data_IF_937622411325
#
_entry.id   IF_937622411325
#
_cell.length_a   1.000
_cell.length_b   1.000
_cell.length_c   1.000
_cell.angle_alpha   90.00
_cell.angle_beta   90.00
_cell.angle_gamma   90.00
#
_symmetry.space_group_name_H-M   'P 1'
#
loop_
_entity.id
_entity.type
_entity.pdbx_description
1 polymer ?
#
# COMPACT_ATOMS: atom_id res chain seq x y z
N UNK A 1 -2.98 -6.64 14.32
CA UNK A 1 -2.85 -7.73 14.54
C UNK A 1 -2.43 -8.84 12.97
N UNK A 2 -1.80 -9.17 12.58
CA UNK A 2 -1.07 -9.90 11.21
C UNK A 2 -2.08 -10.89 10.73
N UNK A 3 -2.36 -10.89 9.78
CA UNK A 3 -3.45 -11.81 9.26
C UNK A 3 -2.40 -13.46 8.60
N UNK A 4 -3.34 -14.98 9.18
CA UNK A 4 -2.44 -16.18 8.62
C UNK A 4 -2.61 -15.94 7.15
N UNK A 5 -1.21 -16.34 6.57
CA UNK A 5 -0.80 -16.99 4.76
C UNK A 5 -2.34 -17.25 4.10
N UNK A 6 -2.85 -18.30 4.84
CA UNK A 6 -4.34 -18.45 4.41
C UNK A 6 -5.15 -17.87 4.15
N UNK A 7 -5.12 -17.40 5.22
CA UNK A 7 -6.59 -16.23 5.28
C UNK A 7 -5.92 -15.34 3.67
N UNK A 8 -5.13 -14.51 3.46
CA UNK A 8 -4.29 -13.25 2.19
C UNK A 8 -4.68 -14.26 1.60
N UNK A 9 -3.84 -15.67 1.70
CA UNK A 9 -4.11 -16.56 -0.31
C UNK A 9 -5.68 -16.28 -0.42
N UNK A 10 -6.61 -16.70 0.33
CA UNK A 10 -7.91 -16.64 0.04
C UNK A 10 -8.68 -15.68 -0.49
N UNK A 11 -8.37 -14.42 -0.29
CA UNK A 11 -8.17 -12.73 0.05
C UNK A 11 -8.12 -12.72 -1.44
N UNK A 12 -6.92 -13.19 -1.97
CA UNK A 12 -6.31 -12.87 -3.44
C UNK A 12 -6.92 -13.54 -4.44
N UNK A 13 -7.21 -14.53 -3.84
CA UNK A 13 -7.97 -15.65 -5.24
C UNK A 13 -9.13 -14.65 -5.45
N UNK A 14 -9.84 -14.55 -4.33
CA UNK A 14 -11.41 -14.03 -4.26
C UNK A 14 -11.40 -12.80 -5.21
N UNK A 15 -10.48 -11.63 -4.87
CA UNK A 15 -10.11 -10.53 -5.74
C UNK A 15 -9.57 -11.05 -6.78
N UNK A 16 -9.28 -12.19 -7.75
CA UNK A 16 -8.60 -12.17 -8.81
C UNK A 16 -9.67 -12.73 -9.39
N UNK A 17 -10.46 -13.77 -8.81
CA UNK A 17 -12.18 -14.28 -9.55
C UNK A 17 -12.89 -13.10 -9.93
N UNK A 18 -12.69 -11.95 -9.33
CA UNK A 18 -13.71 -10.91 -9.05
C UNK A 18 -12.90 -9.78 -10.80
N UNK A 19 -11.47 -10.18 -10.79
CA UNK A 19 -10.92 -8.69 -11.60
C UNK A 19 -10.74 -7.69 -11.01
N UNK A 20 -10.50 -7.87 -9.85
CA UNK A 20 -10.46 -6.87 -8.63
C UNK A 20 -8.87 -6.87 -8.41
N UNK A 21 -7.90 -5.37 -9.11
CA UNK A 21 -6.03 -5.26 -8.78
C UNK A 21 -6.00 -5.45 -7.06
N UNK A 22 -4.82 -5.93 -7.19
CA UNK A 22 -4.58 -6.17 -5.45
C UNK A 22 -3.04 -5.75 -5.39
N UNK A 23 -3.02 -5.07 -4.29
CA UNK A 23 -2.10 -5.19 -3.39
C UNK A 23 -1.80 -5.92 -2.00
N UNK A 24 -0.43 -6.07 -2.07
CA UNK A 24 -0.21 -6.96 -0.92
C UNK A 24 0.94 -5.64 -0.15
N UNK A 25 0.85 -5.91 0.89
CA UNK A 25 1.83 -5.11 2.41
C UNK A 25 2.97 -6.39 2.73
N UNK A 26 4.04 -6.01 2.61
CA UNK A 26 4.84 -7.02 3.18
C UNK A 26 5.72 -6.67 4.13
N UNK A 27 5.58 -5.74 5.33
CA UNK A 27 6.35 -5.14 6.05
C UNK A 27 7.19 -6.00 7.46
N UNK A 28 7.07 -7.19 7.39
CA UNK A 28 8.06 -8.13 8.07
C UNK A 28 8.87 -8.62 7.48
N UNK A 29 9.91 -9.08 8.27
CA UNK A 29 10.37 -10.53 7.42
C UNK A 29 9.90 -11.75 7.08
N UNK A 30 10.24 -12.47 5.99
CA UNK A 30 9.76 -14.07 6.01
C UNK A 30 9.60 -14.71 6.82
N UNK A 31 10.74 -14.54 7.65
CA UNK A 31 10.80 -15.65 8.94
C UNK A 31 10.37 -14.96 10.00
N UNK A 32 9.86 -14.08 10.56
CA UNK A 32 9.13 -13.58 10.98
C UNK A 32 7.81 -13.73 10.31
N UNK A 33 7.10 -13.74 9.65
CA UNK A 33 5.63 -14.06 8.96
C UNK A 33 5.88 -16.13 9.10
N UNK A 34 6.74 -16.53 8.73
CA UNK A 34 6.78 -17.55 8.93
C UNK A 34 6.82 -18.67 10.21
N UNK A 35 7.29 -17.73 11.51
CA UNK A 35 6.90 -18.11 12.68
C UNK A 35 5.39 -18.59 13.12
N UNK A 36 4.53 -17.47 12.56
CA UNK A 36 3.80 -17.57 12.99
C UNK A 36 2.47 -17.61 12.37
N UNK A 37 2.55 -17.46 10.68
CA UNK A 37 1.36 -17.21 9.79
C UNK A 37 1.42 -18.23 8.55
N UNK A 38 2.49 -19.12 8.20
CA UNK A 38 2.48 -20.01 7.69
C UNK A 38 3.48 -20.39 7.87
N UNK A 39 3.89 -21.35 6.35
CA UNK A 39 4.42 -22.37 5.93
C UNK A 39 5.07 -21.17 4.46
N UNK A 40 6.54 -21.66 4.34
CA UNK A 40 7.08 -21.04 3.25
C UNK A 40 6.63 -21.09 1.90
N UNK A 41 5.80 -22.03 1.20
CA UNK A 41 5.33 -22.22 0.33
C UNK A 41 3.70 -21.65 0.36
N UNK A 42 3.12 -21.31 1.11
CA UNK A 42 1.94 -20.52 1.20
C UNK A 42 3.06 -18.82 1.09
N UNK A 43 3.79 -19.08 1.85
CA UNK A 43 4.16 -17.72 1.31
C UNK A 43 4.53 -17.07 0.25
N UNK A 44 5.54 -17.88 -0.38
CA UNK A 44 6.11 -17.62 -1.91
C UNK A 44 4.39 -17.97 -3.00
N UNK A 45 3.23 -18.74 -2.37
CA UNK A 45 1.89 -18.38 -3.37
C UNK A 45 0.68 -16.73 -3.37
N UNK A 46 1.14 -16.20 -2.12
CA UNK A 46 0.58 -15.38 -1.79
C UNK A 46 1.17 -14.15 -2.51
N UNK A 47 2.62 -14.19 -2.47
CA UNK A 47 3.71 -13.04 -2.63
C UNK A 47 3.51 -13.50 -4.35
N UNK A 48 3.40 -13.96 -5.05
CA UNK A 48 3.36 -14.55 -6.46
C UNK A 48 1.54 -13.72 -6.87
N UNK A 49 0.91 -14.12 -6.40
CA UNK A 49 -0.80 -14.13 -6.05
C UNK A 49 -0.69 -12.03 -6.40
N UNK A 50 -0.37 -11.14 -5.80
CA UNK A 50 -0.47 -9.99 -5.75
C UNK A 50 0.07 -9.33 -7.09
N UNK A 51 -0.89 -8.15 -7.45
CA UNK A 51 -0.92 -7.67 -8.71
C UNK A 51 0.48 -6.11 -8.59
N UNK A 52 0.09 -5.50 -7.12
CA UNK A 52 1.71 -4.98 -6.63
C UNK A 52 1.88 -5.24 -5.50
N UNK A 53 3.39 -5.85 -4.89
CA UNK A 53 3.65 -6.12 -3.72
C UNK A 53 4.49 -4.94 -3.36
N UNK A 54 4.29 -4.26 -2.00
CA UNK A 54 4.88 -3.28 -1.16
C UNK A 54 5.77 -3.81 0.14
N UNK A 55 6.96 -4.42 -0.21
CA UNK A 55 7.74 -4.67 0.40
C UNK A 55 8.43 -3.59 1.35
N UNK A 56 8.96 -4.03 2.91
CA UNK A 56 10.10 -3.24 2.88
C UNK A 56 11.74 -3.57 2.76
N UNK A 57 12.29 -2.53 2.85
CA UNK A 57 14.08 -3.29 2.28
C UNK A 57 14.49 -4.14 3.01
N UNK A 58 13.88 -4.40 4.86
CA UNK A 58 14.28 -5.04 5.25
C UNK A 58 13.40 -6.51 5.58
N UNK A 59 12.12 -6.91 4.87
CA UNK A 59 11.55 -8.27 4.47
C UNK A 59 12.24 -8.30 2.73
N UNK A 60 12.77 -8.08 2.18
CA UNK A 60 12.92 -7.77 0.78
C UNK A 60 14.95 -8.50 0.70
N UNK A 61 15.05 -8.13 1.59
CA UNK A 61 16.81 -8.90 1.68
C UNK A 61 16.82 -10.75 2.62
N UNK A 62 15.49 -11.17 2.92
CA UNK A 62 15.22 -12.26 3.47
C UNK A 62 14.96 -13.04 1.82
N UNK A 63 13.90 -12.24 0.68
CA UNK A 63 13.58 -12.89 -0.09
C UNK A 63 14.36 -12.83 -1.17
N UNK A 64 15.38 -11.75 -1.91
CA UNK A 64 16.05 -11.97 -2.83
C UNK A 64 17.64 -11.81 -2.14
N UNK A 65 18.44 -12.83 -2.69
CA UNK A 65 19.93 -12.68 -2.24
C UNK A 65 20.68 -11.77 -3.38
N UNK A 66 21.77 -11.27 -3.37
CA UNK A 66 22.29 -10.57 -4.20
C UNK A 66 22.38 -9.39 -5.20
N UNK A 67 21.21 -9.00 -4.42
CA UNK A 67 20.10 -7.74 -4.94
C UNK A 67 21.13 -6.36 -4.49
N UNK A 68 21.58 -6.39 -3.76
CA UNK A 68 22.53 -5.16 -3.47
C UNK A 68 21.54 -4.56 -2.10
N UNK A 69 22.13 -3.21 -1.57
CA UNK A 69 20.97 -2.80 -0.97
C UNK A 69 20.03 -1.38 -1.86
N UNK A 70 20.62 -0.97 -2.96
CA UNK A 70 19.57 -0.52 -3.54
C UNK A 70 18.03 -0.62 -3.56
N UNK A 71 17.34 0.45 -3.14
CA UNK A 71 15.83 -0.09 -3.17
C UNK A 71 15.52 -0.04 -4.34
N UNK A 72 15.55 0.20 -5.77
CA UNK A 72 15.36 0.19 -6.80
C UNK A 72 15.73 -1.57 -7.45
N UNK A 73 16.84 -2.04 -7.15
CA UNK A 73 17.57 -2.85 -7.90
C UNK A 73 16.92 -4.04 -6.92
N UNK A 74 16.34 -3.89 -5.54
CA UNK A 74 15.83 -4.91 -4.97
C UNK A 74 14.65 -4.89 -5.37
N UNK A 75 13.48 -3.80 -6.18
CA UNK A 75 11.94 -3.89 -6.53
C UNK A 75 12.41 -4.89 -7.64
N UNK A 76 13.42 -4.50 -8.32
CA UNK A 76 13.60 -5.42 -9.59
C UNK A 76 13.82 -6.98 -9.51
N UNK A 77 14.73 -7.27 -8.36
CA UNK A 77 14.26 -8.65 -7.98
C UNK A 77 13.71 -8.93 -7.86
N UNK A 78 12.96 -8.36 -6.57
CA UNK A 78 11.26 -8.95 -6.06
C UNK A 78 10.29 -9.51 -7.92
N UNK A 79 10.10 -8.38 -8.82
CA UNK A 79 9.73 -8.45 -9.45
C UNK A 79 10.11 -9.98 -10.22
N UNK A 80 10.77 -9.56 -10.51
CA UNK A 80 11.31 -11.27 -11.38
C UNK A 80 11.02 -12.36 -10.87
N UNK A 81 11.47 -12.62 -9.58
CA UNK A 81 11.27 -13.55 -8.90
C UNK A 81 9.74 -14.35 -8.50
N UNK A 82 9.33 -12.96 -8.68
CA UNK A 82 7.67 -13.63 -7.93
C UNK A 82 6.78 -12.88 -9.24
N UNK A 83 7.23 -12.24 -10.49
CA UNK A 83 6.05 -11.61 -11.45
C UNK A 83 4.95 -10.53 -11.41
N UNK A 84 5.35 -10.20 -9.95
CA UNK A 84 4.05 -9.08 -10.32
C UNK A 84 4.35 -7.98 -11.00
N UNK A 85 3.33 -7.54 -11.10
CA UNK A 85 3.01 -6.12 -12.16
C UNK A 85 4.16 -4.74 -11.82
N UNK A 86 4.03 -4.68 -10.36
CA UNK A 86 4.85 -3.53 -9.86
C UNK A 86 5.19 -4.52 -8.49
N UNK A 87 6.50 -3.41 -7.73
CA UNK A 87 7.04 -3.87 -6.89
C UNK A 87 7.46 -2.39 -6.11
N UNK A 88 7.48 -2.34 -5.02
CA UNK A 88 7.47 -0.68 -4.36
C UNK A 88 8.18 -0.92 -2.97
N UNK A 89 9.32 -1.18 -3.14
CA UNK A 89 10.94 -1.47 -2.15
C UNK A 89 10.61 0.00 -1.19
N UNK A 90 10.08 0.40 0.09
CA UNK A 90 10.72 1.47 0.80
C UNK A 90 11.38 1.21 1.99
N UNK A 91 12.87 2.31 1.62
CA UNK A 91 13.79 2.10 2.51
C UNK A 91 13.98 3.56 3.48
N UNK A 92 12.74 3.72 4.82
CA UNK A 92 12.83 4.91 5.32
C UNK A 92 13.00 6.36 4.76
N UNK A 93 14.22 6.70 5.26
CA UNK A 93 14.53 8.14 5.04
C UNK A 93 15.32 8.85 3.70
N UNK A 94 15.82 7.23 2.95
CA UNK A 94 15.95 6.97 1.77
C UNK A 94 15.02 6.63 0.59
N UNK A 95 13.65 6.81 1.09
CA UNK A 95 12.55 7.27 0.28
C UNK A 95 12.19 5.33 -0.13
N UNK A 96 11.87 5.50 -1.50
CA UNK A 96 11.50 4.11 -2.24
C UNK A 96 11.97 3.87 -3.12
N UNK A 97 11.95 2.68 -3.99
CA UNK A 97 12.44 1.57 -5.20
C UNK A 97 11.13 1.40 -5.78
N UNK A 98 10.52 1.36 -7.22
CA UNK A 98 9.31 1.34 -7.56
C UNK A 98 9.87 0.46 -8.78
N UNK A 99 9.77 -0.85 -9.04
CA UNK A 99 9.59 -1.74 -10.66
C UNK A 99 8.30 -1.79 -10.99
N UNK A 100 8.16 -1.26 -12.37
CA UNK A 100 6.81 -1.13 -12.99
C UNK A 100 6.63 -1.54 -14.61
N UNK A 101 6.37 -3.22 -14.72
CA UNK A 101 7.02 -3.09 -16.26
C UNK A 101 7.82 -3.11 -16.42
N UNK A 102 8.61 -2.45 -17.94
CA UNK A 102 10.18 -1.64 -17.65
C UNK A 102 10.17 -1.00 -17.56
N UNK A 103 9.81 -0.32 -16.49
CA UNK A 103 10.27 1.05 -15.96
C UNK A 103 10.92 0.92 -14.57
N UNK A 104 11.45 1.57 -14.44
CA UNK A 104 12.14 2.22 -12.66
C UNK A 104 12.25 3.17 -12.07
N UNK A 105 12.17 3.59 -10.70
CA UNK A 105 12.46 5.01 -10.28
C UNK A 105 12.92 4.50 -8.90
N UNK A 106 13.49 5.40 -8.26
CA UNK A 106 14.33 5.47 -7.17
C UNK A 106 13.66 7.50 -7.03
N UNK A 107 12.75 7.10 -5.75
CA UNK A 107 12.05 8.51 -5.02
C UNK A 107 12.51 8.45 -4.07
N UNK A 108 13.26 9.40 -3.79
CA UNK A 108 13.52 10.00 -2.30
C UNK A 108 12.83 10.27 -1.83
N UNK A 109 12.78 10.53 -0.31
CA UNK A 109 11.71 10.70 0.49
C UNK A 109 12.37 12.51 1.18
N UNK A 110 11.29 13.04 1.86
CA UNK A 110 11.50 14.50 2.27
C UNK A 110 12.58 14.45 3.74
N UNK A 111 13.35 14.94 3.57
CA UNK A 111 14.38 15.34 5.09
C UNK A 111 13.57 15.81 6.40
N UNK A 112 13.20 14.94 7.33
CA UNK A 112 12.18 15.43 8.02
C UNK A 112 12.80 15.41 9.79
N UNK A 113 11.99 15.83 10.86
CA UNK A 113 12.71 15.46 12.30
C UNK A 113 11.47 14.36 12.50
N UNK A 114 12.11 13.32 12.96
CA UNK A 114 11.09 12.17 12.86
C UNK A 114 11.07 12.11 14.67
N UNK A 115 9.70 11.58 15.01
CA UNK A 115 9.53 11.88 16.34
C UNK A 115 8.92 10.06 17.03
N UNK A 116 8.08 9.39 15.92
CA UNK A 116 7.82 8.20 16.10
C UNK A 116 7.67 7.63 14.54
N UNK A 117 8.30 5.96 14.48
CA UNK A 117 7.99 5.71 13.12
C UNK A 117 7.04 4.95 12.69
N UNK A 118 6.11 4.69 14.29
CA UNK A 118 5.01 3.65 13.75
C UNK A 118 3.84 4.14 13.16
N UNK A 119 3.46 3.12 12.22
CA UNK A 119 2.69 3.42 11.32
C UNK A 119 3.23 4.23 9.52
N UNK A 120 4.26 4.53 9.87
CA UNK A 120 5.15 5.35 8.58
C UNK A 120 5.23 4.21 7.23
N UNK A 121 4.90 3.19 7.11
CA UNK A 121 4.69 2.11 6.04
C UNK A 121 2.75 2.06 5.87
N UNK A 122 2.58 2.29 7.01
CA UNK A 122 0.92 2.15 6.24
C UNK A 122 0.35 3.60 5.86
N UNK A 123 1.15 4.69 6.08
CA UNK A 123 0.81 5.95 5.83
C UNK A 123 0.98 5.92 4.38
N UNK A 124 2.53 5.69 4.29
CA UNK A 124 3.22 5.38 2.85
C UNK A 124 2.34 4.11 1.35
N UNK A 125 1.98 3.08 2.43
CA UNK A 125 0.86 2.35 1.57
C UNK A 125 -0.41 3.11 0.87
N UNK A 126 -1.27 3.74 2.18
CA UNK A 126 -2.25 4.86 2.12
C UNK A 126 -2.53 5.85 1.10
N UNK A 127 -1.17 6.86 0.90
CA UNK A 127 -0.94 7.51 -0.08
C UNK A 127 -0.26 6.67 -1.52
N UNK A 128 0.35 6.12 -1.76
CA UNK A 128 0.19 4.87 -2.75
C UNK A 128 -1.24 4.48 -3.27
N UNK A 129 -2.10 4.13 -2.70
CA UNK A 129 -3.42 3.58 -3.28
C UNK A 129 -4.22 4.51 -3.56
N UNK A 130 -3.83 5.98 -2.84
CA UNK A 130 -4.66 7.18 -3.61
C UNK A 130 -4.43 7.76 -4.59
N UNK A 131 -2.52 7.37 -5.12
CA UNK A 131 -2.03 8.22 -6.25
C UNK A 131 -2.63 7.30 -7.53
N UNK A 132 -2.66 5.57 -7.05
CA UNK A 132 -2.86 4.55 -8.18
C UNK A 132 -4.56 4.59 -8.16
N UNK A 133 -5.52 4.92 -7.69
CA UNK A 133 -6.49 4.90 -7.51
C UNK A 133 -7.06 6.20 -8.30
N UNK A 134 -6.26 7.33 -8.56
CA UNK A 134 -6.22 8.65 -9.24
C UNK A 134 -5.30 8.57 -10.58
N UNK A 135 -5.04 7.25 -10.77
CA UNK A 135 -4.39 7.32 -11.77
C UNK A 135 -3.05 8.11 -12.50
N UNK A 136 -2.43 8.13 -10.82
CA UNK A 136 -1.36 9.06 -11.23
C UNK A 136 -0.12 8.05 -11.50
N UNK A 137 0.85 8.18 -12.22
CA UNK A 137 2.16 7.74 -12.95
C UNK A 137 2.97 7.69 -11.43
N UNK A 138 3.91 6.48 -11.43
CA UNK A 138 4.37 5.55 -10.36
C UNK A 138 5.32 6.78 -9.51
N UNK A 139 6.23 7.69 -10.43
CA UNK A 139 7.15 8.69 -9.60
C UNK A 139 6.18 9.86 -8.78
N UNK A 140 5.01 10.00 -9.31
CA UNK A 140 4.19 11.28 -8.47
C UNK A 140 3.60 9.92 -7.71
N UNK A 141 3.18 8.63 -7.48
CA UNK A 141 2.42 7.81 -6.62
C UNK A 141 4.12 7.68 -5.47
N UNK A 142 4.60 7.67 -6.09
CA UNK A 142 6.04 7.24 -4.66
C UNK A 142 6.09 8.42 -3.77
N UNK A 143 6.13 9.79 -4.81
CA UNK A 143 6.66 11.07 -4.21
C UNK A 143 5.28 11.23 -2.90
N UNK A 144 4.08 10.85 -3.80
CA UNK A 144 2.69 11.14 -2.64
C UNK A 144 3.20 10.32 -1.27
N UNK A 145 3.26 9.05 -1.26
CA UNK A 145 3.43 7.70 -1.25
C UNK A 145 4.26 7.91 0.29
N UNK A 146 5.55 8.65 -0.32
CA UNK A 146 6.88 9.41 0.16
C UNK A 146 6.40 10.04 1.35
N UNK A 147 5.41 11.64 0.98
CA UNK A 147 4.84 12.39 1.53
C UNK A 147 4.54 12.39 3.02
N UNK A 148 3.55 11.06 2.37
CA UNK A 148 2.34 10.44 3.65
C UNK A 148 3.10 10.24 5.13
N UNK A 149 4.58 9.01 4.63
CA UNK A 149 5.36 8.78 5.23
C UNK A 149 6.28 9.92 6.06
N UNK A 150 6.10 10.67 5.57
CA UNK A 150 7.32 11.61 5.98
C UNK A 150 6.38 12.47 7.26
N UNK A 151 5.25 12.89 6.95
CA UNK A 151 4.31 13.42 7.74
C UNK A 151 3.60 12.58 8.95
N UNK A 152 3.84 11.51 8.74
CA UNK A 152 3.17 10.48 9.83
C UNK A 152 4.46 10.07 10.98
N UNK A 153 5.70 9.97 10.35
CA UNK A 153 6.82 10.21 11.68
C UNK A 153 6.96 11.31 12.54
N UNK A 154 6.57 12.38 12.13
CA UNK A 154 6.61 13.98 12.95
C UNK A 154 5.90 14.10 14.02
N UNK A 155 5.18 12.80 14.66
CA UNK A 155 4.24 13.00 15.68
C UNK A 155 4.12 12.04 15.90
N UNK A 156 3.64 11.44 17.31
CA UNK A 156 3.80 10.41 18.10
C UNK A 156 2.38 9.43 17.81
N UNK A 157 2.39 8.13 17.54
CA UNK A 157 1.72 6.90 16.90
C UNK A 157 1.55 6.71 15.34
N UNK A 158 0.73 6.16 14.80
CA UNK A 158 0.29 5.71 13.66
C UNK A 158 -0.59 7.23 13.14
N UNK A 159 -2.11 7.23 13.76
CA UNK A 159 -2.87 7.88 13.74
C UNK A 159 -2.93 9.54 13.87
N UNK A 160 -3.16 10.20 12.65
CA UNK A 160 -3.13 12.32 13.29
C UNK A 160 -3.94 12.52 14.57
N UNK A 161 -3.75 13.07 15.36
CA UNK A 161 -4.89 14.26 15.96
C UNK A 161 -5.78 15.07 15.62
N UNK A 162 -5.01 15.78 14.50
CA UNK A 162 -5.55 16.76 13.25
C UNK A 162 -5.24 16.29 11.77
N UNK A 163 -6.41 15.66 11.39
CA UNK A 163 -5.98 15.12 10.19
C UNK A 163 -5.79 16.59 8.97
N UNK A 164 -6.54 17.61 9.33
CA UNK A 164 -5.98 19.14 8.56
C UNK A 164 -4.89 19.33 8.47
N UNK A 165 -4.08 19.59 9.58
CA UNK A 165 -2.67 19.19 9.94
C UNK A 165 -2.01 18.43 9.05
N UNK A 166 -2.32 17.43 9.20
CA UNK A 166 -1.76 16.11 8.74
C UNK A 166 -1.67 15.98 7.20
N UNK A 167 -2.66 16.69 6.23
CA UNK A 167 -2.85 16.80 5.07
C UNK A 167 -1.60 17.96 4.57
N UNK A 168 -2.09 19.35 5.46
CA UNK A 168 -0.86 20.63 5.37
C UNK A 168 0.49 19.71 5.13
N UNK A 169 0.73 19.04 5.79
CA UNK A 169 2.12 18.38 6.24
C UNK A 169 2.56 17.37 4.69
N UNK A 170 1.52 16.96 4.52
CA UNK A 170 2.06 16.09 3.49
C UNK A 170 2.22 16.82 2.27
N UNK A 171 0.98 18.32 1.75
CA UNK A 171 1.47 18.84 0.73
C UNK A 171 2.70 19.57 1.11
N UNK A 172 3.07 20.14 2.03
CA UNK A 172 4.57 20.40 2.17
C UNK A 172 5.41 19.48 2.10
N UNK A 173 5.61 18.61 1.97
CA UNK A 173 6.40 17.43 2.00
C UNK A 173 6.70 16.73 1.02
N UNK A 174 5.89 16.93 -0.30
CA UNK A 174 5.80 16.20 -1.71
C UNK A 174 6.58 17.02 -2.23
N UNK A 175 7.39 16.37 -3.28
CA UNK A 175 8.27 16.91 -4.20
C UNK A 175 8.02 15.80 -5.52
N UNK A 176 6.88 15.50 -6.06
CA UNK A 176 6.25 15.31 -7.23
C UNK A 176 5.95 16.31 -7.97
N UNK A 177 5.00 15.80 -9.20
CA UNK A 177 4.58 16.52 -10.10
C UNK A 177 3.18 17.42 -9.74
N UNK A 178 2.53 18.31 -10.15
CA UNK A 178 1.33 18.80 -10.30
C UNK A 178 0.69 17.59 -10.10
N UNK A 179 -0.29 17.57 -8.76
CA UNK A 179 -1.70 16.54 -8.50
C UNK A 179 -2.87 17.22 -9.69
N UNK A 180 -3.61 17.18 -10.70
CA UNK A 180 -4.28 18.16 -10.90
C UNK A 180 -6.20 18.00 -10.21
N UNK A 181 -6.73 18.64 -9.85
CA UNK A 181 -7.95 18.70 -8.96
C UNK A 181 -7.57 19.05 -8.08
N UNK A 182 -6.18 18.85 -7.21
CA UNK A 182 -5.94 19.41 -6.12
C UNK A 182 -5.44 20.77 -5.76
N UNK A 183 -6.46 21.93 -6.03
CA UNK A 183 -6.59 23.05 -6.05
C UNK A 183 -5.45 23.61 -4.69
N UNK A 184 -4.50 24.12 -4.65
CA UNK A 184 -3.54 24.39 -3.90
C UNK A 184 -2.01 24.21 -4.33
N UNK A 185 -1.03 24.38 -5.26
CA UNK A 185 -0.11 24.58 -4.93
C UNK A 185 1.02 23.17 -4.97
N UNK A 186 1.01 21.96 -5.83
CA UNK A 186 2.04 20.98 -6.39
C UNK A 186 2.34 21.83 -7.62
N UNK A 187 3.41 22.19 -7.96
CA UNK A 187 4.20 22.75 -9.21
C UNK A 187 5.61 22.80 -8.92
N UNK A 188 5.45 22.45 -10.41
CA UNK A 188 7.15 21.71 -11.11
C UNK A 188 7.56 23.55 -11.74
N UNK A 189 8.62 23.87 -11.89
CA UNK A 189 9.09 24.92 -12.98
C UNK A 189 9.01 24.20 -13.59
N UNK A 190 8.04 24.13 -15.13
CA UNK A 190 8.95 24.53 -16.30
C UNK A 190 9.09 23.05 -17.40
N UNK A 191 7.85 23.31 -18.64
CA UNK A 191 7.99 22.20 -20.08
C UNK A 191 7.21 21.37 -19.58
N UNK A 192 6.32 21.28 -20.76
CA UNK A 192 5.43 20.26 -21.02
C UNK A 192 5.80 19.41 -22.17
N UNK A 193 5.24 17.49 -21.74
CA UNK A 193 5.18 16.71 -22.52
C UNK A 193 3.59 16.11 -22.69
N UNK A 194 3.14 16.05 -24.06
CA UNK A 194 1.86 15.54 -23.53
C UNK A 194 2.02 14.04 -24.10
N UNK A 195 0.80 13.58 -24.21
CA UNK A 195 0.84 12.09 -24.09
C UNK A 195 -1.36 11.90 -24.37
N UNK A 196 -1.63 11.21 -25.24
CA UNK A 196 -2.70 11.50 -26.13
C UNK A 196 -4.46 11.59 -25.38
N UNK A 197 -5.37 12.41 -25.56
CA UNK A 197 -6.26 12.76 -25.32
C UNK A 197 -7.30 11.88 -25.57
N UNK A 198 -8.19 11.34 -24.70
CA UNK A 198 -9.04 10.10 -24.41
C UNK A 198 -10.35 11.57 -23.65
N UNK A 199 -11.11 11.74 -24.59
CA UNK A 199 -12.06 13.04 -24.00
C UNK A 199 -12.76 12.58 -22.66
N UNK A 200 -12.50 12.87 -21.46
CA UNK A 200 -13.44 13.46 -20.04
C UNK A 200 -13.84 15.01 -20.06
N UNK A 201 -15.04 15.00 -20.03
CA UNK A 201 -16.16 15.95 -19.67
C UNK A 201 -16.02 16.31 -17.89
N UNK A 202 -15.78 17.20 -17.51
CA UNK A 202 -15.19 17.45 -16.11
C UNK A 202 -16.27 17.44 -14.94
N UNK A 203 -15.53 16.97 -13.88
CA UNK A 203 -16.53 16.68 -12.43
C UNK A 203 -17.56 15.49 -12.26
N UNK A 204 -17.08 13.97 -11.96
CA UNK A 204 -17.88 13.73 -10.51
C UNK A 204 -16.73 13.22 -9.40
N UNK A 205 -15.61 12.90 -9.41
CA UNK A 205 -13.94 11.93 -9.31
C UNK A 205 -14.13 11.83 -7.25
N UNK A 206 -14.49 12.63 -6.92
CA UNK A 206 -14.83 13.26 -5.06
C UNK A 206 -15.60 11.74 -5.06
N UNK A 207 -17.18 11.70 -5.58
CA UNK A 207 -17.98 10.75 -4.87
C UNK A 207 -17.64 9.34 -5.65
N UNK A 208 -17.36 9.47 -6.43
CA UNK A 208 -16.75 7.92 -7.42
C UNK A 208 -15.98 7.27 -6.76
N UNK A 209 -14.39 8.17 -5.99
CA UNK A 209 -13.75 7.28 -5.68
C UNK A 209 -13.97 6.92 -4.02
N UNK A 210 -14.25 7.66 -2.96
CA UNK A 210 -15.33 7.46 -1.98
C UNK A 210 -16.61 6.27 -1.99
N UNK A 211 -17.65 6.11 -3.45
CA UNK A 211 -17.99 4.51 -3.40
C UNK A 211 -16.84 3.55 -4.14
N UNK A 212 -16.58 3.83 -4.54
CA UNK A 212 -15.69 2.81 -4.93
C UNK A 212 -14.83 2.36 -3.81
N UNK A 213 -14.08 2.78 -3.21
CA UNK A 213 -13.92 3.02 -1.64
C UNK A 213 -14.59 1.80 -0.68
N UNK A 214 -16.19 2.51 -0.29
CA UNK A 214 -16.86 1.75 -0.18
C UNK A 214 -17.15 0.08 -0.14
N UNK A 215 -17.35 -0.31 -1.64
CA UNK A 215 -17.95 -1.42 -2.02
C UNK A 215 -16.77 -2.32 -2.03
N UNK A 216 -15.40 -1.87 -2.29
CA UNK A 216 -14.09 -2.88 -1.61
C UNK A 216 -14.25 -3.11 -0.48
N UNK A 217 -14.59 -2.10 0.49
CA UNK A 217 -14.67 -2.41 2.06
C UNK A 217 -16.24 -3.56 1.94
N UNK A 218 -16.83 -3.29 1.65
CA UNK A 218 -18.37 -4.39 1.75
C UNK A 218 -17.99 -5.62 1.07
N UNK A 219 -17.58 -5.18 0.26
CA UNK A 219 -16.73 -6.93 -0.51
C UNK A 219 -15.94 -7.62 0.06
N UNK A 220 -15.07 -7.02 0.28
CA UNK A 220 -14.11 -7.74 1.45
C UNK A 220 -14.79 -7.95 2.88
N UNK A 221 -15.90 -7.29 3.74
CA UNK A 221 -16.37 -7.68 4.70
C UNK A 221 -17.36 -8.82 5.17
N UNK A 222 -18.54 -8.66 3.46
CA UNK A 222 -18.98 -10.20 3.27
C UNK A 222 -18.08 -11.50 2.66
N UNK A 223 -16.85 -11.46 2.21
CA UNK A 223 -16.14 -12.38 1.47
C UNK A 223 -15.33 -12.91 2.51
N UNK A 224 -14.86 -12.38 3.68
CA UNK A 224 -14.12 -12.72 5.05
C UNK A 224 -15.06 -13.06 6.22
N UNK A 225 -16.31 -12.66 6.16
CA UNK A 225 -17.50 -13.66 6.72
C UNK A 225 -17.73 -14.87 5.91
N UNK A 226 -17.88 -15.41 4.74
CA UNK A 226 -17.93 -16.45 4.15
C UNK A 226 -16.53 -17.07 4.35
N UNK A 227 -16.03 -16.55 4.17
CA UNK A 227 -14.20 -17.34 4.66
C UNK A 227 -14.55 -17.98 6.20
N UNK A 228 -14.88 -17.41 7.20
CA UNK A 228 -15.13 -17.29 8.46
C UNK A 228 -15.80 -18.73 8.49
N UNK A 229 -16.72 -18.63 7.37
CA UNK A 229 -17.66 -20.05 7.59
C UNK A 229 -17.28 -21.38 6.75
N UNK A 230 -16.77 -21.04 5.81
CA UNK A 230 -16.06 -22.03 5.22
C UNK A 230 -14.74 -22.82 6.37
N UNK A 231 -14.27 -21.98 6.79
CA UNK A 231 -12.97 -22.52 8.01
C UNK A 231 -12.91 -22.27 9.33
N UNK A 232 -14.01 -22.32 9.28
CA UNK A 232 -14.38 -22.39 10.89
C UNK A 232 -13.15 -23.03 11.89
N UNK A 233 -13.05 -24.25 11.57
CA UNK A 233 -12.82 -25.25 12.32
C UNK A 233 -10.80 -24.75 12.72
N UNK A 234 -10.57 -23.79 11.58
CA UNK A 234 -8.86 -23.73 11.68
C UNK A 234 -8.01 -22.46 11.58
N UNK A 235 -8.98 -21.40 11.31
CA UNK A 235 -8.56 -19.98 11.21
C UNK A 235 -9.88 -18.79 11.30
N UNK A 236 -11.05 -19.30 11.86
CA UNK A 236 -12.33 -19.01 12.11
C UNK A 236 -12.43 -17.37 13.06
N UNK A 237 -11.44 -17.29 14.34
CA UNK A 237 -11.03 -16.00 14.91
C UNK A 237 -10.39 -15.47 14.40
N UNK A 238 -9.62 -15.13 13.52
CA UNK A 238 -8.56 -14.30 13.07
C UNK A 238 -9.62 -13.51 11.43
N UNK A 239 -10.46 -14.08 11.08
CA UNK A 239 -11.45 -14.07 9.86
C UNK A 239 -12.47 -12.97 10.85
N UNK A 240 -13.12 -13.62 11.62
CA UNK A 240 -14.31 -12.77 12.47
C UNK A 240 -13.39 -11.16 12.75
N UNK A 241 -12.28 -11.34 13.49
CA UNK A 241 -11.60 -10.23 14.00
C UNK A 241 -11.28 -9.01 12.69
N UNK A 242 -10.87 -9.76 11.37
CA UNK A 242 -10.68 -8.60 10.05
C UNK A 242 -12.32 -8.19 10.01
N UNK A 243 -13.31 -8.78 10.27
CA UNK A 243 -14.23 -8.70 9.36
C UNK A 243 -15.16 -7.44 10.23
N UNK A 244 -14.97 -7.92 11.20
CA UNK A 244 -15.85 -7.08 12.44
C UNK A 244 -14.85 -5.77 12.79
N UNK A 245 -13.38 -5.86 12.25
CA UNK A 245 -12.68 -4.67 12.41
C UNK A 245 -13.17 -3.45 10.66
N UNK A 246 -13.84 -4.03 9.71
CA UNK A 246 -14.09 -3.71 8.66
C UNK A 246 -15.48 -3.21 8.87
N UNK A 247 -16.70 -3.43 9.20
CA UNK A 247 -17.89 -3.35 9.47
C UNK A 247 -17.26 -2.10 10.51
N UNK A 248 -17.19 -2.31 11.74
CA UNK A 248 -16.91 -1.05 12.67
C UNK A 248 -16.15 0.29 12.32
N UNK A 249 -15.15 0.35 11.33
CA UNK A 249 -14.66 1.17 10.58
C UNK A 249 -15.67 1.78 9.54
N UNK A 250 -16.86 1.26 8.84
CA UNK A 250 -17.92 1.63 8.50
C UNK A 250 -18.78 2.40 8.51
N UNK A 251 -19.27 2.28 10.21
CA UNK A 251 -19.93 2.49 11.33
C UNK A 251 -19.44 3.96 11.55
N UNK A 252 -18.45 4.00 11.38
CA UNK A 252 -17.38 5.41 12.18
C UNK A 252 -17.54 6.09 10.81
N UNK A 253 -18.05 5.98 9.58
CA UNK A 253 -17.79 6.69 8.82
C UNK A 253 -16.04 6.84 8.01
N UNK A 254 -14.87 5.78 8.81
CA UNK A 254 -14.13 5.70 7.87
C UNK A 254 -13.45 4.98 6.36
N UNK A 255 -12.93 5.87 5.96
CA UNK A 255 -13.27 5.71 4.34
C UNK A 255 -12.22 4.96 3.71
N UNK A 256 -10.84 4.65 4.52
CA UNK A 256 -10.12 3.85 3.75
C UNK A 256 -8.90 2.74 5.72
N UNK A 257 -8.88 1.63 5.09
CA UNK A 257 -7.74 1.10 5.87
C UNK A 257 -6.86 -0.14 5.73
N UNK A 258 -5.71 0.19 5.80
CA UNK A 258 -4.88 -0.58 5.47
C UNK A 258 -4.41 -2.16 6.12
N UNK A 259 -4.55 -2.85 6.26
CA UNK A 259 -4.72 -4.51 6.84
C UNK A 259 -2.77 -4.63 6.38
N UNK A 260 -1.65 -4.15 7.48
CA UNK A 260 -0.58 -5.13 7.13
C UNK A 260 0.14 -6.27 7.71
N UNK A 261 0.73 -7.13 7.79
CA UNK A 261 1.47 -7.75 8.41
C UNK A 261 2.28 -6.98 9.29
N UNK A 262 2.24 -6.33 10.15
CA UNK A 262 3.13 -5.59 10.92
C UNK A 262 3.68 -7.14 11.96
N UNK A 263 4.34 -6.32 12.97
CA UNK A 263 5.58 -6.55 13.86
C UNK A 263 4.68 -7.28 15.00
N UNK A 264 5.40 -8.32 15.43
CA UNK A 264 5.14 -8.57 16.71
C UNK A 264 5.25 -7.82 17.90
N UNK A 265 4.64 -7.41 18.03
CA UNK A 265 4.24 -6.94 19.69
C UNK A 265 4.02 -8.02 20.81
#
# INVERSE_FOLDING_TARGET
RNSPLDAVREVLRIAREAGIPTVLDLDVPPSDALATLGDEKTLDDVLRAADVLKPSKLAVRELVEDAGDDPLALARAVAKRYGNSAVVVTDGEAGCGIAAGDGGWHVPAARVDAVDTTGAGDAFLGGLLVALDSGLDWETAGNLANACGAACVQQLGAFPEDPERARALVRELYRGQPIPGLAGSFAPAGTAIQVPAGTATQAPAQEAGARAALRVLETGASQVAELNHRHAEHAGEAFAAAASLIETSRSKGGRVHVTGVGKPE
#
